data_IF_078676797929
#
_entry.id   IF_078676797929
#
_cell.length_a   1.000
_cell.length_b   1.000
_cell.length_c   1.000
_cell.angle_alpha   90.00
_cell.angle_beta   90.00
_cell.angle_gamma   90.00
#
_symmetry.space_group_name_H-M   'P 1'
#
loop_
_entity.id
_entity.type
_entity.pdbx_description
1 polymer ?
#
# COMPACT_ATOMS: atom_id res chain seq x y z
N UNK A 1 50.66 -7.66 -10.67
CA UNK A 1 49.05 -7.87 -10.74
C UNK A 1 48.91 -6.63 -9.61
N UNK A 2 48.11 -5.39 -9.77
CA UNK A 2 47.80 -4.42 -8.79
C UNK A 2 46.23 -5.41 -7.80
N UNK A 3 46.00 -5.52 -6.71
CA UNK A 3 44.74 -5.82 -5.85
C UNK A 3 44.36 -4.16 -5.95
N UNK A 4 42.62 -4.51 -6.68
CA UNK A 4 41.90 -3.10 -6.20
C UNK A 4 41.19 -3.62 -4.55
N UNK A 5 41.40 -2.88 -4.10
CA UNK A 5 40.93 -3.04 -2.90
C UNK A 5 39.23 -2.00 -3.41
N UNK A 6 38.46 -2.64 -3.34
CA UNK A 6 37.38 -2.65 -3.49
C UNK A 6 36.73 -2.14 -1.77
N UNK A 7 36.95 -0.51 -1.84
CA UNK A 7 36.28 0.08 -0.98
C UNK A 7 34.73 -0.30 -0.20
N UNK A 8 34.50 -0.94 -0.07
CA UNK A 8 32.86 -1.31 0.30
C UNK A 8 32.09 -0.21 1.47
N UNK A 9 32.19 0.51 0.63
CA UNK A 9 31.05 1.79 1.70
C UNK A 9 30.04 0.79 1.93
N UNK A 10 30.22 0.73 3.16
CA UNK A 10 28.74 -0.05 3.80
C UNK A 10 27.52 1.42 3.45
N UNK A 11 26.99 0.62 2.69
CA UNK A 11 25.19 1.27 2.74
C UNK A 11 24.68 1.11 4.32
N UNK A 12 24.53 2.56 4.54
CA UNK A 12 23.71 2.67 6.10
C UNK A 12 22.45 2.28 5.33
N UNK A 13 21.92 1.57 5.81
CA UNK A 13 20.46 0.42 5.52
C UNK A 13 19.87 1.43 5.33
N UNK A 14 18.93 1.91 4.19
CA UNK A 14 17.83 2.85 4.39
C UNK A 14 17.45 2.70 5.82
N UNK A 15 17.19 3.36 6.61
CA UNK A 15 16.17 3.12 7.74
C UNK A 15 14.57 4.77 7.09
N UNK A 16 13.45 3.67 7.46
CA UNK A 16 12.39 4.65 6.94
C UNK A 16 12.19 5.51 8.38
N UNK A 17 11.84 7.26 8.23
CA UNK A 17 11.76 8.29 8.69
C UNK A 17 10.45 8.10 9.58
N UNK A 18 9.97 6.99 9.55
CA UNK A 18 8.70 6.73 10.35
C UNK A 18 9.14 6.10 11.61
N UNK A 19 8.80 6.66 12.73
CA UNK A 19 8.96 6.82 14.03
C UNK A 19 7.93 5.16 14.85
N UNK A 20 7.98 4.32 13.80
CA UNK A 20 7.33 3.05 13.93
C UNK A 20 7.64 1.62 13.02
N UNK A 21 7.67 0.28 13.30
CA UNK A 21 7.62 -0.80 12.44
C UNK A 21 5.84 -1.29 12.24
N UNK A 22 6.24 -1.62 10.96
CA UNK A 22 4.86 -2.16 10.84
C UNK A 22 4.82 -4.35 10.86
N UNK A 23 4.48 -4.72 11.63
CA UNK A 23 4.95 -6.26 11.91
C UNK A 23 3.64 -6.91 11.37
N UNK A 24 2.65 -6.60 11.30
CA UNK A 24 1.82 -7.48 10.50
C UNK A 24 0.45 -6.49 9.70
N UNK A 25 -0.43 -6.49 9.45
CA UNK A 25 -1.25 -6.41 8.81
C UNK A 25 -2.71 -7.25 8.06
N UNK A 26 -4.09 -6.91 8.68
CA UNK A 26 -4.90 -7.76 7.81
C UNK A 26 -5.73 -6.83 7.75
N UNK A 27 -6.22 -7.11 6.31
CA UNK A 27 -7.60 -6.43 5.53
C UNK A 27 -8.37 -7.28 5.19
N UNK A 28 -9.84 -6.79 5.51
CA UNK A 28 -10.99 -7.58 5.41
C UNK A 28 -12.16 -6.59 4.64
N UNK A 29 -12.56 -7.14 3.76
CA UNK A 29 -13.23 -6.67 2.77
C UNK A 29 -14.48 -7.14 3.11
N UNK A 30 -15.81 -6.06 3.40
CA UNK A 30 -16.82 -6.74 4.06
C UNK A 30 -17.75 -7.06 2.67
N UNK A 31 -17.60 -5.52 2.14
CA UNK A 31 -18.84 -4.99 1.57
C UNK A 31 -18.42 -4.93 -0.06
N UNK A 32 -18.62 -5.22 -1.36
CA UNK A 32 -18.54 -4.58 -2.33
C UNK A 32 -19.78 -4.89 -3.12
N UNK A 33 -20.13 -3.44 -3.58
CA UNK A 33 -21.23 -3.40 -4.67
C UNK A 33 -21.14 -3.15 -5.82
N UNK A 34 -20.91 -3.33 -7.11
CA UNK A 34 -20.91 -3.50 -8.12
C UNK A 34 -21.62 -2.64 -8.81
N UNK A 35 -23.32 -1.81 -8.44
CA UNK A 35 -23.87 -1.08 -8.68
C UNK A 35 -23.25 -0.08 -8.24
N UNK A 36 -23.12 0.63 -6.92
CA UNK A 36 -22.23 1.95 -6.48
C UNK A 36 -20.85 1.83 -6.75
N UNK A 37 -20.29 0.56 -7.54
CA UNK A 37 -18.95 0.70 -7.35
C UNK A 37 -18.25 0.98 -5.96
N UNK A 38 -18.60 0.52 -4.76
CA UNK A 38 -18.27 0.95 -3.43
C UNK A 38 -18.01 -0.31 -2.67
N UNK A 39 -16.58 -0.21 -1.98
CA UNK A 39 -16.51 -1.37 -1.11
C UNK A 39 -15.82 -0.70 0.37
N UNK A 40 -16.58 -1.51 1.38
CA UNK A 40 -16.45 -1.20 2.70
C UNK A 40 -15.87 -2.02 3.62
N UNK A 41 -15.27 -1.79 3.91
CA UNK A 41 -13.89 -2.75 5.19
C UNK A 41 -13.47 -2.01 5.83
N UNK A 42 -12.22 -3.20 6.55
CA UNK A 42 -11.64 -2.59 7.56
C UNK A 42 -9.82 -3.30 7.90
N UNK A 43 -9.31 -2.16 8.56
CA UNK A 43 -7.25 -2.63 7.93
C UNK A 43 -7.33 -3.08 9.66
N UNK A 44 -6.79 -4.18 9.94
CA UNK A 44 -5.94 -4.02 11.37
C UNK A 44 -4.59 -3.78 11.26
N UNK A 45 -3.77 -2.83 11.69
CA UNK A 45 -2.28 -2.67 12.04
C UNK A 45 -1.59 -3.65 13.56
N UNK A 46 -0.63 -4.43 13.30
CA UNK A 46 0.43 -4.38 14.66
C UNK A 46 1.72 -3.67 14.53
N UNK A 47 1.80 -2.10 14.85
CA UNK A 47 2.69 -1.66 14.90
C UNK A 47 3.46 -1.35 16.10
N UNK A 48 4.99 -1.76 15.98
CA UNK A 48 6.03 -1.65 16.81
C UNK A 48 6.36 -0.03 16.64
N UNK A 49 6.09 0.70 17.84
CA UNK A 49 6.99 1.97 18.01
C UNK A 49 8.17 2.07 18.29
N UNK A 50 8.88 2.75 17.71
CA UNK A 50 10.58 3.13 17.34
C UNK A 50 11.03 3.79 18.17
N UNK A 51 9.72 4.51 18.92
CA UNK A 51 10.42 6.25 20.00
C UNK A 51 9.62 5.61 21.00
N UNK A 52 9.80 6.56 22.35
CA UNK A 52 9.37 6.53 23.17
C UNK A 52 7.94 7.28 23.41
N UNK A 53 6.80 7.18 23.93
CA UNK A 53 5.54 8.05 24.02
C UNK A 53 5.46 8.74 22.20
N UNK A 54 4.65 7.25 21.35
CA UNK A 54 4.93 7.49 19.56
C UNK A 54 3.26 8.50 19.97
N UNK A 55 3.36 9.94 20.08
CA UNK A 55 2.01 10.49 19.31
C UNK A 55 1.21 10.65 18.23
N UNK A 56 1.91 9.91 17.32
CA UNK A 56 1.18 10.46 15.81
C UNK A 56 1.40 9.24 15.18
N UNK A 57 0.09 8.57 14.43
CA UNK A 57 0.59 7.37 13.56
C UNK A 57 0.35 7.88 12.37
N UNK A 58 1.10 8.30 11.47
CA UNK A 58 0.87 9.03 10.38
C UNK A 58 1.00 8.03 9.07
N UNK A 59 0.13 7.57 8.27
CA UNK A 59 -0.03 6.83 7.11
C UNK A 59 -0.75 7.10 6.15
N UNK A 60 -0.68 6.55 4.34
CA UNK A 60 -0.92 6.77 3.37
C UNK A 60 -1.93 6.51 3.02
N UNK A 61 -2.94 7.23 2.92
CA UNK A 61 -4.62 6.28 1.97
C UNK A 61 -4.83 7.64 1.26
N UNK A 62 -5.24 7.35 -0.05
CA UNK A 62 -6.29 8.00 -0.92
C UNK A 62 -7.40 7.32 -1.27
N UNK A 63 -8.14 8.49 -1.44
CA UNK A 63 -10.03 8.43 -2.26
C UNK A 63 -10.38 7.13 -0.87
N UNK A 64 -10.13 7.25 0.17
CA UNK A 64 -10.82 6.38 1.50
C UNK A 64 -11.72 7.36 2.01
N UNK A 65 -12.78 7.17 1.91
CA UNK A 65 -13.53 7.87 3.70
C UNK A 65 -13.54 6.61 5.11
N UNK A 66 -12.39 7.39 5.66
CA UNK A 66 -12.43 6.74 7.19
C UNK A 66 -13.79 7.36 8.35
N UNK A 67 -14.25 5.97 8.44
CA UNK A 67 -15.58 6.10 9.46
C UNK A 67 -14.90 6.10 10.69
N UNK A 68 -13.77 5.09 11.37
CA UNK A 68 -13.44 4.92 12.67
C UNK A 68 -12.33 4.89 12.80
N UNK A 69 -11.32 4.98 13.64
CA UNK A 69 -10.17 4.21 13.85
C UNK A 69 -9.87 3.96 15.33
N UNK A 70 -8.96 2.94 15.54
CA UNK A 70 -8.91 2.66 17.26
C UNK A 70 -7.70 2.06 17.40
N UNK A 71 -7.22 2.85 18.36
CA UNK A 71 -5.73 2.26 19.24
C UNK A 71 -6.19 1.12 20.17
N UNK A 72 -5.28 -0.34 20.60
CA UNK A 72 -5.49 -0.67 21.62
C UNK A 72 -7.39 -0.99 22.03
N UNK A 73 -8.59 -0.83 21.78
CA UNK A 73 -9.51 -0.79 21.12
C UNK A 73 -9.80 0.76 22.03
N UNK A 74 -9.21 1.48 22.12
CA UNK A 74 -9.70 2.97 22.45
C UNK A 74 -9.24 3.65 21.43
N UNK A 75 -10.93 4.17 21.13
CA UNK A 75 -11.32 5.78 19.82
C UNK A 75 -10.09 6.33 19.79
N UNK A 76 -9.84 6.55 18.97
CA UNK A 76 -8.13 7.39 18.20
C UNK A 76 -9.21 8.91 17.03
N UNK A 77 -8.36 9.66 17.91
CA UNK A 77 -8.81 11.09 17.26
C UNK A 77 -7.99 10.69 15.71
N UNK A 78 -8.17 11.16 14.97
CA UNK A 78 -7.43 11.43 13.25
C UNK A 78 -7.67 12.36 12.77
N UNK A 79 -7.00 12.52 11.54
CA UNK A 79 -7.18 13.50 10.80
C UNK A 79 -6.79 12.83 9.15
N UNK A 80 -7.84 13.50 8.42
CA UNK A 80 -7.74 13.03 7.08
C UNK A 80 -7.64 13.64 6.43
N UNK A 81 -6.41 13.75 5.39
CA UNK A 81 -6.37 15.40 4.19
C UNK A 81 -5.48 14.57 3.03
N UNK A 82 -6.01 14.97 1.72
CA UNK A 82 -5.77 14.75 0.91
C UNK A 82 -5.50 16.04 0.01
N UNK A 83 -4.16 16.46 -0.07
CA UNK A 83 -3.43 18.25 -0.71
C UNK A 83 -3.66 17.98 -1.90
N UNK A 84 -3.56 16.64 -2.49
CA UNK A 84 -3.00 16.40 -4.29
C UNK A 84 -4.96 16.91 -4.76
N UNK A 85 -5.78 16.75 -4.12
CA UNK A 85 -7.19 17.26 -4.60
C UNK A 85 -7.47 18.70 -4.42
N UNK A 86 -7.11 19.41 -4.05
CA UNK A 86 -6.59 20.86 -3.73
C UNK A 86 -5.88 21.87 -4.68
N UNK A 87 -4.92 21.19 -5.62
CA UNK A 87 -3.90 21.63 -6.52
C UNK A 87 -4.44 22.41 -7.30
N UNK A 88 -5.74 22.50 -7.60
CA UNK A 88 -6.15 23.68 -8.75
C UNK A 88 -7.37 24.27 -8.47
N UNK A 89 -6.87 25.16 -8.17
CA UNK A 89 -8.61 25.94 -7.37
C UNK A 89 -9.22 26.46 -8.68
N UNK A 90 -10.47 26.49 -8.37
CA UNK A 90 -11.30 27.34 -10.13
C UNK A 90 -10.86 28.50 -10.11
N UNK A 91 -10.22 29.19 -9.52
CA UNK A 91 -9.12 30.63 -9.75
C UNK A 91 -8.71 30.58 -11.14
N UNK A 92 -8.87 31.20 -12.21
CA UNK A 92 -8.61 31.39 -13.52
C UNK A 92 -7.22 31.88 -13.43
N UNK A 93 -6.73 32.51 -12.53
CA UNK A 93 -5.16 33.46 -12.83
C UNK A 93 -4.11 32.40 -12.36
N UNK A 94 -4.57 31.27 -11.88
CA UNK A 94 -3.34 30.12 -11.48
C UNK A 94 -3.05 29.06 -12.22
N UNK A 95 -4.09 28.74 -13.21
CA UNK A 95 -4.02 28.20 -14.63
C UNK A 95 -2.82 28.07 -15.10
N UNK A 96 -1.45 28.15 -14.45
CA UNK A 96 -0.44 28.31 -15.43
C UNK A 96 0.10 26.92 -14.99
N UNK A 97 1.12 26.72 -15.92
CA UNK A 97 2.18 25.18 -15.50
C UNK A 97 2.64 25.19 -14.25
N UNK A 98 3.35 26.64 -14.20
CA UNK A 98 4.16 26.97 -12.89
C UNK A 98 3.76 26.94 -11.56
N UNK A 99 2.50 27.36 -11.65
CA UNK A 99 1.92 27.12 -10.29
C UNK A 99 1.24 25.53 -10.31
N UNK A 100 0.97 25.38 -10.92
CA UNK A 100 0.23 23.83 -10.63
C UNK A 100 1.49 22.83 -10.36
N UNK A 101 2.77 23.01 -11.09
CA UNK A 101 4.22 22.01 -10.80
C UNK A 101 4.45 22.39 -9.40
N UNK A 102 4.27 24.22 -8.82
CA UNK A 102 4.90 24.29 -8.02
C UNK A 102 3.98 23.60 -6.54
N UNK A 103 2.71 23.72 -6.68
CA UNK A 103 1.76 23.89 -5.80
C UNK A 103 1.13 21.77 -5.38
N UNK A 104 1.61 21.30 -7.05
CA UNK A 104 1.50 19.73 -7.30
C UNK A 104 2.66 18.94 -6.08
N UNK A 105 3.91 19.81 -6.61
CA UNK A 105 4.99 19.28 -5.97
C UNK A 105 5.25 19.21 -4.54
N UNK A 106 4.45 20.61 -3.92
CA UNK A 106 4.43 21.04 -2.54
C UNK A 106 3.19 19.84 -1.89
N UNK A 107 2.22 19.88 -2.54
CA UNK A 107 1.51 18.69 -2.25
C UNK A 107 1.67 17.62 -1.74
N UNK A 108 2.47 17.01 -2.94
CA UNK A 108 2.58 15.72 -2.84
C UNK A 108 4.17 15.55 -1.42
N UNK A 109 4.99 16.39 -1.53
CA UNK A 109 5.76 16.70 -0.45
C UNK A 109 5.06 16.43 0.88
N UNK A 110 3.72 17.09 1.49
CA UNK A 110 3.48 17.15 2.62
C UNK A 110 2.98 16.01 2.39
N UNK A 111 2.52 14.66 2.16
CA UNK A 111 2.39 13.22 2.00
C UNK A 111 3.29 12.42 2.00
N UNK A 112 4.41 13.17 1.64
CA UNK A 112 5.80 11.99 1.30
C UNK A 112 5.90 11.00 2.24
N UNK A 113 5.64 9.50 1.82
CA UNK A 113 6.19 8.41 2.81
C UNK A 113 7.56 8.71 3.79
N UNK A 114 8.75 8.94 2.51
CA UNK A 114 9.87 9.27 2.77
C UNK A 114 10.51 10.11 3.21
N UNK A 115 9.43 11.39 3.72
CA UNK A 115 10.02 12.19 4.71
C UNK A 115 8.83 11.92 6.10
N UNK A 116 8.17 10.91 6.25
CA UNK A 116 7.49 10.13 7.25
C UNK A 116 6.16 10.96 7.39
N UNK A 117 6.13 11.46 6.33
CA UNK A 117 4.15 11.98 6.23
C UNK A 117 3.01 10.88 5.84
N UNK A 118 2.06 11.47 5.64
CA UNK A 118 0.82 10.80 5.18
C UNK A 118 -0.55 11.59 5.22
N UNK A 119 -1.29 11.31 4.79
CA UNK A 119 -3.02 11.59 4.39
C UNK A 119 -2.99 11.67 5.53
N UNK A 120 -3.51 10.09 6.10
CA UNK A 120 -4.10 9.85 7.41
C UNK A 120 -3.19 9.78 9.22
N UNK A 121 -3.35 11.06 9.83
CA UNK A 121 -2.69 11.32 11.04
C UNK A 121 -3.78 10.88 12.43
N UNK A 122 -3.22 9.92 12.50
CA UNK A 122 -4.14 9.20 14.01
C UNK A 122 -3.40 9.73 14.87
N UNK A 123 -3.86 10.41 16.33
CA UNK A 123 -3.34 10.90 17.33
C UNK A 123 -3.48 9.60 18.08
N UNK A 124 -2.64 8.86 18.91
CA UNK A 124 -2.67 7.68 20.01
C UNK A 124 -2.80 8.73 21.40
N UNK A 125 -4.17 7.88 21.83
CA UNK A 125 -4.47 7.89 22.94
C UNK A 125 -3.19 7.90 24.25
N UNK A 126 -3.43 9.36 24.86
CA UNK A 126 -1.99 9.56 26.26
C UNK A 126 -2.35 8.50 27.18
N UNK A 127 -3.77 7.33 27.20
CA UNK A 127 -3.87 6.67 28.14
C UNK A 127 -2.65 5.45 28.11
N UNK A 128 -2.73 4.89 26.72
CA UNK A 128 -1.94 4.06 26.25
C UNK A 128 -0.65 4.02 27.07
N UNK A 129 0.20 5.55 27.34
CA UNK A 129 1.43 5.69 28.05
C UNK A 129 1.30 5.74 29.44
N UNK A 130 0.25 5.53 29.99
CA UNK A 130 -0.01 5.40 31.85
C UNK A 130 0.61 4.44 32.10
N UNK A 131 0.65 3.29 31.48
CA UNK A 131 0.48 1.64 32.23
C UNK A 131 2.51 1.28 32.32
N UNK A 132 3.26 2.25 32.57
CA UNK A 132 4.44 1.70 32.74
C UNK A 132 5.51 2.18 31.38
N UNK A 133 6.64 2.21 31.14
CA UNK A 133 7.68 2.57 30.18
C UNK A 133 7.74 1.34 29.48
N UNK A 134 6.64 0.53 29.12
CA UNK A 134 6.92 -0.71 28.46
C UNK A 134 6.73 -0.08 27.05
N UNK A 135 7.58 -0.29 26.16
CA UNK A 135 7.27 -0.24 24.15
C UNK A 135 6.36 -1.21 23.86
N UNK A 136 4.90 -0.91 24.36
CA UNK A 136 3.66 -1.66 24.23
C UNK A 136 3.36 -1.80 22.42
N UNK A 137 3.08 -2.88 22.15
CA UNK A 137 2.57 -3.11 20.77
C UNK A 137 1.52 -2.25 20.90
N UNK A 138 1.36 -1.40 19.39
CA UNK A 138 0.13 -0.99 19.29
C UNK A 138 -0.77 -1.56 17.93
N UNK A 139 -2.02 -1.59 18.22
CA UNK A 139 -2.73 -2.23 17.19
C UNK A 139 -3.97 -0.99 16.92
N UNK A 140 -3.51 -0.74 15.41
CA UNK A 140 -4.52 -0.03 14.94
C UNK A 140 -5.54 -0.62 13.85
N UNK A 141 -6.95 -0.33 14.65
CA UNK A 141 -8.05 -0.86 13.50
C UNK A 141 -8.27 0.59 12.96
N UNK A 142 -8.81 0.54 11.46
CA UNK A 142 -9.10 1.36 10.31
C UNK A 142 -10.69 0.91 10.19
N UNK A 143 -12.19 1.69 10.14
CA UNK A 143 -13.03 1.28 9.19
C UNK A 143 -12.96 2.35 7.95
N UNK A 144 -13.00 1.70 6.99
CA UNK A 144 -13.03 2.81 5.81
C UNK A 144 -14.11 2.19 4.26
N UNK A 145 -14.20 3.09 3.19
CA UNK A 145 -14.81 2.77 2.34
C UNK A 145 -14.12 3.20 1.27
N UNK A 146 -14.50 3.04 0.25
CA UNK A 146 -13.88 3.64 -1.54
C UNK A 146 -15.33 3.70 -2.04
N UNK A 147 -15.76 4.77 -2.31
CA UNK A 147 -17.09 4.99 -2.96
C UNK A 147 -16.12 5.41 -4.27
N UNK A 148 -16.83 5.06 -5.84
CA UNK A 148 -16.30 4.84 -6.93
C UNK A 148 -14.47 5.42 -7.43
N UNK A 149 -13.70 4.52 -6.62
CA UNK A 149 -12.43 4.90 -6.66
C UNK A 149 -12.16 4.60 -8.37
N UNK A 150 -11.88 6.13 -8.60
CA UNK A 150 -10.80 6.55 -9.87
C UNK A 150 -9.51 5.86 -10.57
N UNK A 151 -8.70 5.11 -9.74
CA UNK A 151 -7.77 4.60 -9.60
C UNK A 151 -7.36 3.18 -8.13
N UNK A 152 -6.24 2.04 -8.73
CA UNK A 152 -6.33 1.20 -7.55
C UNK A 152 -6.93 -0.04 -7.24
N UNK A 153 -8.65 0.38 -8.18
CA UNK A 153 -9.19 -0.58 -7.60
C UNK A 153 -10.13 -0.44 -9.50
N UNK A 154 -10.43 -2.15 -9.91
CA UNK A 154 -11.56 -1.78 -11.16
C UNK A 154 -12.94 -2.86 -10.55
N UNK A 155 -13.41 -2.63 -11.21
CA UNK A 155 -15.10 -3.02 -10.71
C UNK A 155 -15.78 -3.75 -12.18
N UNK A 156 -15.02 -5.51 -12.24
CA UNK A 156 -15.08 -5.85 -13.08
C UNK A 156 -16.37 -6.68 -13.40
N UNK A 157 -17.75 -6.46 -13.54
CA UNK A 157 -19.10 -7.70 -13.67
C UNK A 157 -18.67 -8.72 -13.98
N UNK A 158 -17.92 -8.79 -15.11
CA UNK A 158 -17.67 -10.08 -16.24
C UNK A 158 -16.21 -10.81 -16.03
N UNK A 159 -15.92 -11.77 -15.44
CA UNK A 159 -14.78 -12.92 -15.73
C UNK A 159 -15.04 -13.90 -16.59
N UNK A 160 -13.99 -14.35 -16.94
CA UNK A 160 -13.41 -15.38 -18.37
C UNK A 160 -15.14 -16.21 -18.36
N UNK A 161 -15.39 -16.34 -19.42
CA UNK A 161 -16.62 -17.44 -19.85
C UNK A 161 -15.82 -18.85 -20.14
N UNK A 162 -16.71 -19.53 -19.46
CA UNK A 162 -16.41 -21.24 -19.55
C UNK A 162 -15.48 -21.69 -20.74
N UNK A 163 -15.42 -20.97 -21.71
CA UNK A 163 -15.36 -21.72 -23.17
C UNK A 163 -13.42 -21.15 -23.21
N UNK A 164 -12.91 -20.35 -22.21
CA UNK A 164 -11.22 -20.25 -22.64
C UNK A 164 -10.43 -21.15 -21.93
N UNK A 165 -10.79 -22.00 -21.17
CA UNK A 165 -9.81 -23.12 -20.37
C UNK A 165 -8.94 -23.95 -21.60
N UNK A 166 -8.96 -24.34 -22.98
CA UNK A 166 -8.09 -24.55 -23.69
C UNK A 166 -7.21 -23.45 -24.33
N UNK A 167 -7.50 -22.21 -24.04
CA UNK A 167 -6.22 -21.29 -24.22
C UNK A 167 -5.46 -21.39 -22.94
N UNK A 168 -6.42 -20.77 -21.79
CA UNK A 168 -5.41 -21.05 -20.72
C UNK A 168 -4.00 -21.79 -20.52
N UNK A 169 -4.67 -23.53 -20.50
CA UNK A 169 -3.83 -24.50 -20.90
C UNK A 169 -3.13 -24.26 -21.88
N UNK A 170 -3.41 -23.79 -22.98
CA UNK A 170 -1.98 -24.00 -24.17
C UNK A 170 -1.12 -22.43 -23.44
N UNK A 171 -1.66 -21.41 -22.76
CA UNK A 171 -0.46 -19.82 -22.56
C UNK A 171 0.45 -20.95 -21.32
N UNK A 172 -0.46 -21.82 -20.57
CA UNK A 172 0.46 -21.92 -19.16
C UNK A 172 1.29 -23.27 -19.45
N UNK A 173 1.24 -24.06 -20.51
CA UNK A 173 2.31 -25.19 -20.76
C UNK A 173 3.63 -25.46 -19.93
N UNK A 174 4.11 -23.98 -20.60
CA UNK A 174 5.88 -23.86 -20.42
C UNK A 174 5.82 -23.15 -19.02
N UNK A 175 4.92 -23.20 -18.39
CA UNK A 175 5.46 -22.05 -17.13
C UNK A 175 6.03 -23.42 -15.82
N UNK A 176 6.29 -24.40 -15.87
CA UNK A 176 7.20 -25.60 -15.34
C UNK A 176 8.57 -25.39 -16.09
N UNK A 177 8.70 -25.07 -16.90
CA UNK A 177 10.20 -25.32 -17.66
C UNK A 177 10.84 -24.26 -17.28
N UNK A 178 9.96 -22.90 -17.25
CA UNK A 178 10.62 -21.66 -16.83
C UNK A 178 10.68 -21.86 -15.53
N UNK A 179 9.86 -22.72 -14.44
CA UNK A 179 10.51 -22.87 -13.26
C UNK A 179 11.71 -23.54 -12.89
N UNK A 180 11.95 -24.91 -13.89
CA UNK A 180 12.92 -25.14 -13.71
C UNK A 180 14.25 -24.18 -14.34
N UNK A 181 14.21 -23.69 -15.42
CA UNK A 181 15.36 -22.61 -15.64
C UNK A 181 15.95 -21.81 -14.60
N UNK A 182 14.78 -21.46 -13.84
CA UNK A 182 14.75 -20.01 -12.92
C UNK A 182 15.90 -20.78 -11.58
N UNK A 183 15.35 -22.08 -10.93
CA UNK A 183 15.47 -22.89 -9.78
C UNK A 183 17.26 -23.07 -10.02
N UNK A 184 17.68 -23.60 -11.61
CA UNK A 184 18.79 -24.08 -12.18
C UNK A 184 19.79 -22.82 -11.72
N UNK A 185 19.50 -21.65 -12.14
CA UNK A 185 19.89 -20.51 -12.41
C UNK A 185 20.38 -19.67 -10.84
N UNK A 186 19.20 -19.99 -9.76
CA UNK A 186 19.55 -19.73 -8.99
C UNK A 186 19.59 -19.97 -7.86
N UNK A 187 20.05 -21.24 -8.26
CA UNK A 187 20.13 -22.76 -7.01
C UNK A 187 19.18 -22.42 -5.94
N UNK A 188 18.12 -21.97 -6.32
CA UNK A 188 17.23 -22.01 -5.03
C UNK A 188 15.64 -22.17 -5.76
N UNK A 189 15.14 -23.01 -5.16
CA UNK A 189 13.24 -23.40 -5.34
C UNK A 189 12.41 -21.89 -4.85
N UNK A 190 11.47 -21.93 -6.28
CA UNK A 190 10.71 -21.44 -5.71
C UNK A 190 10.32 -20.83 -4.42
N UNK A 191 10.58 -19.57 -3.70
CA UNK A 191 9.99 -19.15 -2.52
C UNK A 191 8.96 -19.52 -1.65
N UNK A 192 7.67 -19.95 -2.64
CA UNK A 192 6.50 -19.45 -1.96
C UNK A 192 5.93 -20.96 -1.91
N UNK A 193 4.70 -20.79 -1.47
CA UNK A 193 3.91 -22.51 -1.53
C UNK A 193 3.41 -22.22 -3.06
N UNK A 194 2.74 -21.48 -3.28
CA UNK A 194 2.05 -21.47 -4.89
C UNK A 194 2.70 -19.86 -5.80
N UNK A 195 2.14 -20.24 -6.78
CA UNK A 195 2.20 -19.35 -8.30
C UNK A 195 0.58 -19.41 -8.50
N UNK A 196 0.20 -18.03 -9.02
CA UNK A 196 -1.06 -17.67 -9.21
C UNK A 196 -0.79 -16.84 -10.77
N UNK A 197 -1.99 -17.01 -11.68
CA UNK A 197 -1.81 -16.60 -12.95
C UNK A 197 -3.35 -16.00 -12.94
N UNK A 198 -3.56 -14.82 -13.51
CA UNK A 198 -4.99 -14.24 -13.34
C UNK A 198 -5.01 -13.53 -14.44
N UNK A 199 -6.02 -13.63 -15.85
CA UNK A 199 -5.96 -13.07 -16.94
C UNK A 199 -7.33 -12.45 -17.03
N UNK A 200 -7.34 -10.84 -17.22
CA UNK A 200 -8.21 -9.97 -17.43
C UNK A 200 -8.23 -9.30 -18.47
N UNK A 201 -9.57 -8.99 -19.14
CA UNK A 201 -9.52 -8.64 -20.21
C UNK A 201 -9.67 -7.22 -20.66
N UNK A 202 -9.25 -6.09 -19.78
CA UNK A 202 -8.94 -5.17 -19.34
C UNK A 202 -7.46 -4.67 -17.96
N UNK A 203 -6.48 -4.59 -18.39
CA UNK A 203 -5.36 -4.32 -17.12
C UNK A 203 -4.73 -2.93 -17.48
N UNK A 204 -4.60 -2.13 -16.41
CA UNK A 204 -3.48 -0.92 -16.41
C UNK A 204 -2.14 -1.20 -17.37
N UNK A 205 -1.58 -2.21 -17.03
CA UNK A 205 -0.20 -2.42 -17.57
C UNK A 205 -0.24 -4.25 -18.48
N UNK A 206 0.32 -4.09 -19.23
CA UNK A 206 0.10 -5.85 -20.07
C UNK A 206 0.31 -6.72 -19.38
N UNK A 207 1.22 -6.53 -18.14
CA UNK A 207 1.73 -7.52 -17.43
C UNK A 207 2.21 -6.64 -16.21
N UNK A 208 1.40 -7.50 -14.95
CA UNK A 208 1.51 -7.05 -13.81
C UNK A 208 2.04 -8.00 -12.55
N UNK A 209 3.47 -7.69 -11.86
CA UNK A 209 4.08 -8.94 -11.26
C UNK A 209 4.05 -8.20 -9.54
N UNK A 210 3.37 -9.69 -8.99
CA UNK A 210 3.25 -9.71 -7.55
C UNK A 210 3.90 -10.40 -6.67
N UNK A 211 4.06 -10.60 -4.91
CA UNK A 211 4.89 -11.30 -4.63
C UNK A 211 5.00 -12.85 -5.04
N UNK A 212 3.74 -13.14 -5.20
CA UNK A 212 3.30 -14.62 -5.78
C UNK A 212 2.05 -14.97 -6.82
N UNK A 213 1.75 -14.00 -7.86
CA UNK A 213 0.68 -13.42 -8.67
C UNK A 213 1.13 -12.66 -9.80
N UNK A 214 0.89 -13.24 -11.07
CA UNK A 214 0.57 -12.20 -11.98
C UNK A 214 -0.47 -11.87 -12.51
N UNK A 215 -0.54 -10.72 -13.19
CA UNK A 215 -1.87 -10.52 -14.19
C UNK A 215 -1.58 -10.16 -15.14
N UNK A 216 -2.26 -10.25 -16.40
CA UNK A 216 -1.94 -10.32 -17.73
C UNK A 216 -3.41 -10.02 -18.08
#
# INVERSE_FOLDING_TARGET
MHEIKMNRKKDKGFESPRPFKLTHQVVCINNINFQRKSVIGFVELTIFPTVVNLNRIKLNSKQCRIYRVRVNDLEAPFIYNDPTLEVCHHESKQRNLNYFSSAYTAAVSAVDPDAGHGELVIKVPSELWKQGDEMNVLKVYIEFSLDQPKGGLHFVTHFCLPQLLPLLKHSMSYLHEIFEFYEEILTCRYPYSCFKTVFVDEAYVQVSSYASMSIF
#
